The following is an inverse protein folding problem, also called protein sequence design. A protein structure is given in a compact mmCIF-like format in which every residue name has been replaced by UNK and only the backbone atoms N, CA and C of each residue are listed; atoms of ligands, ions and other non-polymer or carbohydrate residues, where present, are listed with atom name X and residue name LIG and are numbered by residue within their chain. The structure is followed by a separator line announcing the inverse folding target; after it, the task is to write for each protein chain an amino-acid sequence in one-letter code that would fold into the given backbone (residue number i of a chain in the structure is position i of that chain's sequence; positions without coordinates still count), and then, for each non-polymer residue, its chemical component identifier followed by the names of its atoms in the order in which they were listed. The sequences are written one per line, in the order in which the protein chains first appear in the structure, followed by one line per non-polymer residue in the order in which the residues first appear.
data_IF_682224762179
#
_entry.id   IF_682224762179
#
_cell.length_a   1.000
_cell.length_b   1.000
_cell.length_c   1.000
_cell.angle_alpha   90.00
_cell.angle_beta   90.00
_cell.angle_gamma   90.00
#
_symmetry.space_group_name_H-M   'P 1'
#
loop_
_entity.id
_entity.type
_entity.pdbx_description
1 polymer ?
#
# COMPACT_ATOMS: atom_id res chain seq x y z
N UNK A 1 -13.08 16.76 19.70
CA UNK A 1 -12.68 15.82 19.75
C UNK A 1 -12.84 14.45 18.63
N UNK A 2 -11.66 14.14 17.79
CA UNK A 2 -11.63 13.27 16.60
C UNK A 2 -11.91 12.35 17.87
N UNK A 3 -12.70 11.44 17.64
CA UNK A 3 -12.82 10.08 18.01
C UNK A 3 -11.83 9.01 17.19
N UNK A 4 -11.18 9.16 17.15
CA UNK A 4 -9.78 7.78 16.42
C UNK A 4 -11.15 6.81 16.52
N UNK A 5 -12.28 6.30 15.33
CA UNK A 5 -12.74 4.91 15.34
C UNK A 5 -11.31 4.26 14.83
N UNK A 6 -10.88 3.50 15.48
CA UNK A 6 -9.63 2.31 15.12
C UNK A 6 -10.22 1.47 13.89
N UNK A 7 -11.23 1.51 13.48
CA UNK A 7 -11.63 0.73 12.45
C UNK A 7 -11.91 1.28 10.89
N UNK A 8 -11.62 2.78 10.98
CA UNK A 8 -11.18 3.37 10.08
C UNK A 8 -10.26 3.10 8.95
N UNK A 9 -10.79 2.36 7.64
CA UNK A 9 -8.98 2.37 6.61
C UNK A 9 -8.06 3.69 6.59
N UNK A 10 -9.28 4.84 6.72
CA UNK A 10 -7.88 5.72 6.33
C UNK A 10 -7.19 6.26 7.58
N UNK A 11 -7.01 5.80 8.69
CA UNK A 11 -6.52 5.88 10.13
C UNK A 11 -5.25 4.79 9.84
N UNK A 12 -5.45 3.82 9.58
CA UNK A 12 -4.46 2.70 9.09
C UNK A 12 -3.73 3.11 7.76
N UNK A 13 -3.89 3.67 6.88
CA UNK A 13 -3.65 4.13 5.58
C UNK A 13 -2.50 5.40 6.24
N UNK A 14 -3.47 6.73 6.82
CA UNK A 14 -2.43 7.51 7.49
C UNK A 14 -1.09 6.85 8.50
N UNK A 15 -1.23 6.15 8.96
CA UNK A 15 -0.05 5.40 10.03
C UNK A 15 1.23 4.68 9.14
N UNK A 16 -0.14 3.65 8.36
CA UNK A 16 1.01 3.46 7.13
C UNK A 16 2.11 4.21 6.21
N UNK A 17 1.70 5.46 5.39
CA UNK A 17 2.19 6.40 5.07
C UNK A 17 3.21 7.24 6.40
N UNK A 18 3.10 7.44 7.48
CA UNK A 18 4.01 8.58 8.29
C UNK A 18 5.11 7.24 8.05
N UNK A 19 4.46 5.76 8.66
CA UNK A 19 5.72 4.90 9.02
C UNK A 19 6.42 5.02 7.73
N UNK A 20 6.10 5.01 5.92
CA UNK A 20 6.75 4.81 5.08
C UNK A 20 7.70 5.85 5.14
N UNK A 21 7.44 7.05 5.14
CA UNK A 21 8.10 7.96 5.05
C UNK A 21 8.93 8.22 6.21
N UNK A 22 8.84 7.46 7.32
CA UNK A 22 9.72 7.92 8.84
C UNK A 22 10.99 6.54 8.12
N UNK A 23 10.29 5.75 7.72
CA UNK A 23 11.53 4.58 7.25
C UNK A 23 12.57 5.07 5.86
N UNK A 24 11.88 6.15 4.83
CA UNK A 24 13.08 6.79 4.51
C UNK A 24 13.89 7.68 4.84
N UNK A 25 13.81 8.18 6.18
CA UNK A 25 15.25 8.84 6.72
C UNK A 25 15.76 7.87 7.65
N UNK A 26 15.51 6.74 7.62
CA UNK A 26 16.39 5.51 8.82
C UNK A 26 17.41 5.37 7.64
N UNK A 27 18.83 5.68 8.15
CA UNK A 27 20.11 5.09 7.04
C UNK A 27 20.26 3.09 7.79
N UNK A 28 20.29 3.16 9.14
CA UNK A 28 19.86 1.47 9.90
C UNK A 28 19.16 1.16 9.11
N UNK A 29 19.92 -0.23 8.50
CA UNK A 29 18.91 -1.25 7.39
C UNK A 29 17.97 -1.44 8.20
N UNK A 30 18.47 -2.50 9.76
CA UNK A 30 17.31 -3.20 10.44
C UNK A 30 15.94 -2.23 10.45
N UNK A 31 16.51 -1.13 11.64
CA UNK A 31 15.91 0.21 11.80
C UNK A 31 14.55 0.31 10.71
N UNK A 32 15.07 1.00 9.32
CA UNK A 32 14.10 0.74 8.06
C UNK A 32 13.25 -0.17 8.12
N UNK A 33 13.83 -1.68 8.00
CA UNK A 33 13.08 -2.99 7.38
C UNK A 33 12.04 -2.93 8.48
N UNK A 34 11.84 -2.95 9.74
CA UNK A 34 11.01 -2.93 10.65
C UNK A 34 10.10 -1.61 10.31
N UNK A 35 10.39 -0.47 10.11
CA UNK A 35 9.57 0.57 10.01
C UNK A 35 8.77 0.03 8.98
N UNK A 36 9.26 -0.05 7.57
CA UNK A 36 8.46 -0.72 6.35
C UNK A 36 7.78 -2.12 7.02
N UNK A 37 8.28 -3.10 7.75
CA UNK A 37 7.02 -3.77 8.09
C UNK A 37 5.89 -3.17 8.54
N UNK A 38 5.74 -2.29 9.50
CA UNK A 38 4.95 -1.39 10.25
C UNK A 38 3.87 -0.93 9.19
N UNK A 39 4.60 -0.54 8.23
CA UNK A 39 3.96 0.17 6.93
C UNK A 39 3.20 -1.26 6.06
N UNK A 40 3.59 -2.49 5.94
CA UNK A 40 3.34 -3.36 5.34
C UNK A 40 1.52 -3.70 6.03
N UNK A 41 1.67 -3.83 7.41
CA UNK A 41 0.91 -4.38 8.18
C UNK A 41 -0.61 -3.69 8.35
N UNK A 42 0.36 -1.73 8.14
CA UNK A 42 -1.01 -1.41 8.54
C UNK A 42 -1.86 -0.77 6.87
N UNK A 43 -1.15 -0.82 5.63
CA UNK A 43 -1.84 -0.96 4.49
C UNK A 43 -2.60 -2.32 4.04
N UNK A 44 -2.44 -3.27 4.96
CA UNK A 44 -2.92 -4.49 4.44
C UNK A 44 -4.23 -4.30 5.34
N UNK A 45 -3.97 -3.48 6.66
CA UNK A 45 -5.27 -2.74 7.40
C UNK A 45 -6.49 -2.14 6.73
N UNK A 46 -5.78 -1.66 5.92
CA UNK A 46 -6.64 -0.33 5.39
C UNK A 46 -7.03 -0.96 4.26
N UNK A 47 -6.67 -1.82 3.38
CA UNK A 47 -7.41 -2.51 2.52
C UNK A 47 -7.99 -3.55 2.34
N UNK A 48 -7.88 -4.38 4.03
CA UNK A 48 -8.74 -5.44 4.57
C UNK A 48 -10.06 -4.63 5.18
N UNK A 49 -10.07 -3.31 5.72
CA UNK A 49 -11.46 -2.82 6.19
C UNK A 49 -11.78 -2.18 5.07
N UNK A 50 -11.12 -1.35 3.82
CA UNK A 50 -11.87 -0.94 2.99
C UNK A 50 -12.38 -1.82 1.91
N UNK A 51 -11.71 -2.61 1.47
CA UNK A 51 -12.46 -4.36 0.79
C UNK A 51 -14.01 -4.51 1.07
N UNK A 52 -13.85 -4.53 2.72
CA UNK A 52 -15.18 -5.35 3.01
C UNK A 52 -16.15 -4.42 3.15
N UNK A 53 -16.39 -3.11 3.03
CA UNK A 53 -17.46 -2.21 2.60
C UNK A 53 -18.19 -2.29 1.52
N UNK A 54 -19.61 -2.25 2.14
CA UNK A 54 -20.67 -2.05 1.03
C UNK A 54 -20.40 -1.36 -0.43
N UNK A 55 -19.73 0.34 0.24
CA UNK A 55 -19.37 1.22 -0.45
C UNK A 55 -18.22 1.65 -0.73
N UNK A 56 -16.93 0.90 -0.72
CA UNK A 56 -15.73 1.34 -1.13
C UNK A 56 -15.28 2.47 -1.30
N UNK A 57 -14.01 3.19 -0.62
CA UNK A 57 -13.41 4.80 -1.65
C UNK A 57 -12.36 3.76 -2.11
N UNK A 58 -12.61 3.66 -2.95
CA UNK A 58 -11.38 2.94 -4.30
C UNK A 58 -10.62 3.94 -4.58
N UNK A 59 -10.15 5.53 -4.27
CA UNK A 59 -8.85 5.86 -4.29
C UNK A 59 -8.25 5.29 -3.10
N UNK A 60 -8.70 5.38 -1.64
CA UNK A 60 -8.09 4.98 -0.79
C UNK A 60 -7.37 3.50 -1.12
N UNK A 61 -8.59 2.81 -1.32
CA UNK A 61 -8.14 1.25 -2.21
C UNK A 61 -6.92 0.82 -2.73
N UNK A 62 -7.11 2.45 -3.92
CA UNK A 62 -5.99 2.01 -5.40
C UNK A 62 -4.81 2.92 -4.48
N UNK A 63 -4.64 3.29 -3.83
CA UNK A 63 -3.42 3.78 -3.27
C UNK A 63 -2.89 2.80 -2.39
N UNK A 64 -3.80 2.11 -1.43
CA UNK A 64 -3.02 1.69 -0.36
C UNK A 64 -2.47 0.19 -1.10
N UNK A 65 -3.04 -0.12 -1.66
CA UNK A 65 -2.56 -1.54 -2.87
C UNK A 65 -1.26 -1.00 -3.67
N UNK A 66 -1.18 0.13 -3.87
CA UNK A 66 0.09 0.59 -4.95
C UNK A 66 1.05 0.95 -3.84
N UNK A 67 1.07 1.08 -2.64
CA UNK A 67 1.55 1.15 -1.25
C UNK A 67 2.20 -0.14 -1.18
N UNK A 68 1.38 -0.78 -0.75
CA UNK A 68 1.68 -2.32 -0.25
C UNK A 68 2.58 -3.18 -1.05
N UNK A 69 2.18 -3.11 -2.79
CA UNK A 69 3.48 -3.61 -3.96
C UNK A 69 4.43 -2.99 -3.96
N UNK A 70 4.68 -1.78 -3.32
CA UNK A 70 5.71 -0.87 -3.64
C UNK A 70 6.85 -1.76 -2.05
N UNK A 71 6.05 -1.63 -1.24
CA UNK A 71 7.25 -2.52 -0.05
C UNK A 71 7.50 -4.22 -0.37
N UNK A 72 6.53 -4.69 -0.62
CA UNK A 72 6.49 -5.82 -1.52
C UNK A 72 7.83 -5.99 -2.24
N UNK A 73 7.93 -5.00 -3.06
CA UNK A 73 9.12 -4.69 -4.18
C UNK A 73 10.43 -4.69 -3.14
N UNK A 74 10.06 -3.77 -2.47
CA UNK A 74 11.76 -3.59 -1.12
C UNK A 74 11.86 -4.70 -0.39
N UNK A 75 11.22 -5.08 -0.15
CA UNK A 75 11.57 -6.48 -0.25
C UNK A 75 11.95 -8.09 -1.18
N UNK A 76 12.42 -7.58 -2.15
CA UNK A 76 12.28 -8.70 -3.45
C UNK A 76 11.26 -9.63 -3.16
N UNK A 77 10.09 -9.66 -2.68
CA UNK A 77 8.94 -10.19 -2.72
C UNK A 77 8.31 -10.09 -4.18
N UNK A 78 8.63 -10.35 -5.06
CA UNK A 78 8.33 -9.75 -6.24
C UNK A 78 6.85 -10.70 -7.10
N UNK A 79 6.72 -11.84 -6.48
CA UNK A 79 5.40 -12.44 -6.82
C UNK A 79 4.31 -12.01 -6.49
N UNK A 80 4.45 -11.80 -5.04
CA UNK A 80 3.79 -10.78 -4.18
C UNK A 80 2.98 -9.41 -4.94
N UNK A 81 4.29 -8.59 -5.13
CA UNK A 81 3.90 -7.40 -5.68
C UNK A 81 3.16 -7.21 -6.71
N UNK A 82 3.86 -8.13 -7.68
CA UNK A 82 2.67 -8.05 -8.63
C UNK A 82 1.42 -8.49 -8.63
N UNK A 83 0.95 -9.59 -7.77
CA UNK A 83 -0.29 -9.69 -7.45
C UNK A 83 -0.80 -8.61 -6.68
N UNK A 84 -0.91 -8.12 -6.36
CA UNK A 84 -1.02 -6.40 -4.91
C UNK A 84 -1.08 -5.58 -5.97
N UNK A 85 -0.59 -5.65 -7.27
CA UNK A 85 -0.56 -4.55 -8.35
C UNK A 85 -1.36 -4.58 -9.40
N UNK A 86 -1.72 -5.94 -9.58
CA UNK A 86 -2.87 -6.66 -10.20
C UNK A 86 -4.23 -6.03 -9.41
N UNK A 87 -4.18 -5.82 -8.11
CA UNK A 87 -5.21 -5.97 -7.04
C UNK A 87 -5.79 -4.36 -7.74
N UNK A 88 -4.33 -3.78 -7.26
CA UNK A 88 -4.48 -2.11 -7.51
C UNK A 88 -5.43 -1.96 -9.04
N UNK A 89 -4.91 -2.69 -9.98
CA UNK A 89 -5.40 -2.40 -11.12
C UNK A 89 -6.71 -2.86 -11.26
N UNK A 90 -7.19 -4.08 -11.14
CA UNK A 90 -8.33 -4.34 -10.90
C UNK A 90 -9.30 -3.36 -10.66
N UNK A 91 -8.96 -2.43 -8.78
CA UNK A 91 -9.42 -1.40 -8.39
C UNK A 91 -10.28 0.00 -9.89
N UNK A 92 -9.12 -0.36 -11.26
CA UNK A 92 -9.71 0.51 -11.84
C UNK A 92 -8.84 1.76 -12.05
N UNK A 93 -9.28 2.88 -13.28
CA UNK A 93 -8.84 4.26 -13.42
C UNK A 93 -9.68 5.14 -12.32
N UNK A 94 -9.22 5.75 -11.26
CA UNK A 94 -10.07 6.46 -10.46
C UNK A 94 -9.67 7.70 -9.84
N UNK A 95 -10.49 8.77 -9.95
CA UNK A 95 -9.24 10.16 -10.51
C UNK A 95 -8.90 10.05 -8.58
N UNK A 96 -7.76 10.52 -8.52
CA UNK A 96 -6.87 10.87 -7.71
C UNK A 96 -6.25 8.95 -6.75
N UNK A 97 -6.51 8.20 -7.75
CA UNK A 97 -5.84 6.58 -7.27
C UNK A 97 -4.70 6.42 -8.02
N UNK A 98 -4.21 5.57 -8.09
CA UNK A 98 -2.67 5.38 -8.55
C UNK A 98 -2.43 4.35 -9.69
N UNK A 99 -3.73 4.02 -10.47
CA UNK A 99 -3.62 3.24 -11.63
C UNK A 99 -2.84 2.94 -12.52
N UNK A 100 -2.19 4.23 -12.93
CA UNK A 100 -1.03 3.88 -14.05
C UNK A 100 0.28 3.57 -13.33
N UNK A 101 0.09 4.48 -11.96
CA UNK A 101 1.85 3.82 -11.43
C UNK A 101 1.76 2.36 -10.88
N UNK A 102 0.14 1.60 -10.79
CA UNK A 102 0.37 -0.23 -10.66
C UNK A 102 0.32 -0.47 -11.83
N UNK A 103 0.01 -0.40 -13.13
CA UNK A 103 0.91 -0.54 -14.49
C UNK A 103 2.00 -0.78 -14.76
N UNK A 104 3.08 0.59 -14.80
CA UNK A 104 3.78 0.99 -14.20
C UNK A 104 5.21 -0.07 -14.02
N UNK A 105 4.54 -0.25 -12.39
CA UNK A 105 4.81 -1.17 -11.66
C UNK A 105 5.02 -2.65 -11.41
N UNK A 106 3.78 -3.06 -12.18
CA UNK A 106 3.70 -4.42 -12.89
C UNK A 106 4.50 -4.59 -14.16
N UNK A 107 4.47 -3.95 -14.60
CA UNK A 107 5.30 -3.76 -16.14
C UNK A 107 6.58 -3.87 -15.66
N UNK A 108 7.38 -3.24 -15.15
CA UNK A 108 9.04 -3.44 -14.67
C UNK A 108 8.96 -4.75 -13.84
N UNK A 109 7.96 -4.84 -13.36
CA UNK A 109 8.40 -6.47 -12.48
C UNK A 109 8.49 -7.53 -13.19
N UNK A 110 7.63 -7.65 -14.34
CA UNK A 110 7.84 -8.80 -15.53
C UNK A 110 9.14 -8.38 -16.29
N UNK A 111 9.13 -7.28 -16.67
CA UNK A 111 10.67 -7.38 -17.58
C UNK A 111 11.71 -7.76 -16.84
N UNK A 112 11.81 -7.65 -15.53
CA UNK A 112 13.36 -8.34 -14.88
C UNK A 112 12.76 -9.64 -14.57
N UNK A 113 12.13 -10.97 -14.80
CA UNK A 113 11.79 -11.81 -14.84
C UNK A 113 12.63 -12.67 -15.63
#
# INVERSE_FOLDING_TARGET
MLKTNPNEARVHYNLARVASLTAQSIEDRTARNLKLKEAQESYGKAVGIEFNKQNPDRVLLSLSYVALAKIYEFFDETEYAVKIYDAAIRVGDVTGGAYREALDGKARLLKNQ
#
